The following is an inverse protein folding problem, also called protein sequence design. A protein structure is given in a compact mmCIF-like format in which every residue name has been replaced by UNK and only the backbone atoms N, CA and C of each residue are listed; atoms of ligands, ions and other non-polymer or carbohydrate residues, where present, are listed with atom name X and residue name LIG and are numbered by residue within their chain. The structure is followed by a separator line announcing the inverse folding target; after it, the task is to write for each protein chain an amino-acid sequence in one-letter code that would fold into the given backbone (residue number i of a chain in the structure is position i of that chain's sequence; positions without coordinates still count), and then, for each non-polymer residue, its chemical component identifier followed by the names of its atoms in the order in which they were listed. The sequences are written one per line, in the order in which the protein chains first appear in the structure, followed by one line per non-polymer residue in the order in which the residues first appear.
data_IF_896577680931
#
_entry.id   IF_896577680931
#
_cell.length_a   1.000
_cell.length_b   1.000
_cell.length_c   1.000
_cell.angle_alpha   90.00
_cell.angle_beta   90.00
_cell.angle_gamma   90.00
#
_symmetry.space_group_name_H-M   'P 1'
#
loop_
_entity.id
_entity.type
_entity.pdbx_description
1 polymer ?
#
# COMPACT_ATOMS: atom_id res chain seq x y z
N UNK A 1 27.48 11.34 5.36
CA UNK A 1 26.52 10.67 4.93
C UNK A 1 25.48 11.35 4.19
N UNK A 2 25.54 11.73 2.65
CA UNK A 2 24.43 12.62 2.19
C UNK A 2 23.74 12.40 2.29
N UNK A 3 22.43 13.51 1.65
CA UNK A 3 21.03 13.77 1.66
C UNK A 3 20.64 12.24 0.92
N UNK A 4 21.10 12.36 -0.35
CA UNK A 4 20.75 11.38 -1.29
C UNK A 4 21.03 9.06 -0.23
N UNK A 5 22.24 9.49 0.16
CA UNK A 5 22.04 8.64 0.91
C UNK A 5 21.09 7.89 2.00
N UNK A 6 21.25 9.11 2.61
CA UNK A 6 19.73 8.90 3.70
C UNK A 6 18.78 8.42 3.18
N UNK A 7 18.04 9.61 1.83
CA UNK A 7 16.47 8.86 1.57
C UNK A 7 16.99 7.38 0.74
N UNK A 8 17.66 7.03 0.56
CA UNK A 8 18.28 5.66 -0.22
C UNK A 8 18.32 4.39 0.90
N UNK A 9 18.37 4.54 2.10
CA UNK A 9 18.45 3.85 3.61
C UNK A 9 17.25 4.28 3.96
N UNK A 10 16.48 4.75 3.96
CA UNK A 10 15.11 5.20 4.04
C UNK A 10 13.89 4.16 3.27
N UNK A 11 14.36 4.08 1.79
CA UNK A 11 13.64 3.34 0.94
C UNK A 11 13.82 1.88 1.24
N UNK A 12 15.23 1.42 1.50
CA UNK A 12 15.44 0.20 1.83
C UNK A 12 14.57 -0.35 3.10
N UNK A 13 14.83 0.50 4.20
CA UNK A 13 13.65 0.52 5.48
C UNK A 13 12.32 0.40 5.20
N UNK A 14 11.88 0.85 4.41
CA UNK A 14 10.06 1.15 3.89
C UNK A 14 9.78 -0.57 3.19
N UNK A 15 10.83 -0.85 2.46
CA UNK A 15 10.77 -1.75 1.32
C UNK A 15 10.59 -3.42 2.62
N UNK A 16 11.71 -3.22 3.58
CA UNK A 16 11.82 -3.88 4.78
C UNK A 16 10.72 -4.40 5.35
N UNK A 17 10.06 -3.22 6.00
CA UNK A 17 9.03 -2.94 6.84
C UNK A 17 7.52 -3.30 6.10
N UNK A 18 7.67 -2.97 4.71
CA UNK A 18 6.57 -3.37 4.09
C UNK A 18 6.55 -4.82 3.73
N UNK A 19 7.43 -5.65 3.69
CA UNK A 19 7.71 -7.34 3.49
C UNK A 19 7.01 -7.51 4.88
N UNK A 20 7.45 -6.85 6.18
CA UNK A 20 7.27 -7.22 7.51
C UNK A 20 5.62 -7.00 7.73
N UNK A 21 5.31 -5.88 7.32
CA UNK A 21 3.70 -6.23 6.92
C UNK A 21 2.74 -7.03 6.44
N UNK A 22 3.20 -7.24 5.56
CA UNK A 22 3.07 -8.70 4.72
C UNK A 22 2.92 -9.60 5.02
N UNK A 23 3.79 -10.26 4.92
CA UNK A 23 4.15 -11.79 5.70
C UNK A 23 3.17 -11.60 7.11
N UNK A 24 3.03 -10.88 8.26
CA UNK A 24 2.38 -10.43 9.44
C UNK A 24 0.69 -10.53 9.14
N UNK A 25 0.15 -9.83 7.96
CA UNK A 25 -1.14 -9.51 7.84
C UNK A 25 -1.43 -10.63 7.34
N UNK A 26 -0.41 -11.64 6.39
CA UNK A 26 -1.18 -12.60 6.07
C UNK A 26 -0.75 -14.13 6.97
N UNK A 27 0.04 -13.67 7.91
CA UNK A 27 -0.21 -14.81 8.98
C UNK A 27 -1.37 -14.67 9.47
N UNK A 28 -1.74 -13.67 10.22
CA UNK A 28 -3.08 -13.16 11.17
C UNK A 28 -4.22 -13.07 10.49
N UNK A 29 -4.02 -13.21 9.29
CA UNK A 29 -5.34 -13.03 8.04
C UNK A 29 -5.34 -14.21 7.23
N UNK A 30 -4.99 -15.50 7.56
CA UNK A 30 -4.66 -16.76 6.51
C UNK A 30 -5.94 -16.45 5.59
N UNK A 31 -5.32 -16.74 4.45
CA UNK A 31 -6.63 -17.46 3.39
C UNK A 31 -7.35 -18.43 3.55
N UNK A 32 -8.90 -17.68 4.42
CA UNK A 32 -9.74 -18.72 4.72
C UNK A 32 -10.25 -19.56 3.43
N UNK A 33 -9.94 -20.92 3.50
CA UNK A 33 -11.16 -21.61 2.16
C UNK A 33 -12.10 -21.13 1.70
N UNK A 34 -12.64 -20.40 0.19
CA UNK A 34 -13.80 -19.68 0.16
C UNK A 34 -14.65 -20.75 0.78
N UNK A 35 -15.55 -20.21 1.53
CA UNK A 35 -16.70 -20.94 2.13
C UNK A 35 -17.69 -21.12 1.20
N UNK A 36 -17.32 -22.32 0.58
CA UNK A 36 -18.76 -22.06 -0.83
C UNK A 36 -19.95 -22.64 -0.33
N UNK A 37 -20.40 -21.23 -0.18
CA UNK A 37 -22.03 -21.58 0.65
C UNK A 37 -22.83 -22.40 -0.26
N UNK A 38 -22.87 -23.26 -1.23
CA UNK A 38 -23.86 -23.76 -1.92
C UNK A 38 -25.28 -23.45 -0.97
N UNK A 39 -25.32 -21.91 -1.85
CA UNK A 39 -27.04 -22.22 -1.37
C UNK A 39 -27.79 -23.47 -1.67
N UNK A 40 -28.35 -24.23 -1.30
CA UNK A 40 -29.28 -25.05 -1.68
C UNK A 40 -30.02 -25.08 -3.03
N UNK A 41 -30.56 -24.04 -3.02
CA UNK A 41 -31.00 -22.79 -4.40
C UNK A 41 -30.55 -22.97 -5.75
N UNK A 42 -28.93 -22.59 -4.97
CA UNK A 42 -28.13 -22.87 -6.69
C UNK A 42 -28.00 -23.70 -7.01
N UNK A 43 -27.57 -24.42 -5.86
CA UNK A 43 -27.56 -26.50 -6.27
C UNK A 43 -28.66 -26.67 -7.24
N UNK A 44 -29.92 -26.00 -6.82
CA UNK A 44 -30.68 -26.48 -7.40
C UNK A 44 -31.18 -25.97 -8.91
N UNK A 45 -30.45 -24.87 -8.84
CA UNK A 45 -30.39 -24.05 -10.41
C UNK A 45 -29.67 -24.45 -11.16
N UNK A 46 -28.45 -24.97 -10.92
CA UNK A 46 -27.51 -25.90 -11.54
C UNK A 46 -28.13 -26.52 -12.07
N UNK A 47 -28.79 -27.82 -11.15
CA UNK A 47 -29.15 -29.02 -11.74
C UNK A 47 -30.63 -29.40 -12.74
N UNK A 48 -31.00 -28.00 -12.40
CA UNK A 48 -32.32 -27.44 -13.45
C UNK A 48 -31.79 -26.94 -14.94
N UNK A 49 -30.43 -26.89 -14.91
CA UNK A 49 -29.95 -26.58 -16.52
C UNK A 49 -29.62 -24.97 -16.72
N UNK A 50 -30.30 -23.99 -15.54
CA UNK A 50 -30.31 -22.99 -15.42
C UNK A 50 -28.98 -21.91 -15.20
N UNK A 51 -27.94 -22.36 -15.92
CA UNK A 51 -26.47 -22.00 -15.44
C UNK A 51 -26.50 -20.55 -15.92
N UNK A 52 -26.63 -19.19 -14.50
CA UNK A 52 -26.11 -17.88 -15.31
C UNK A 52 -24.90 -17.61 -13.91
N UNK A 53 -23.81 -16.80 -14.63
CA UNK A 53 -22.50 -16.49 -13.21
C UNK A 53 -22.45 -17.10 -12.11
N UNK A 54 -21.55 -18.56 -12.05
CA UNK A 54 -21.03 -18.56 -10.80
C UNK A 54 -20.81 -18.19 -10.04
N UNK A 55 -20.63 -17.05 -9.46
CA UNK A 55 -19.45 -15.80 -8.79
C UNK A 55 -20.27 -14.71 -8.43
N UNK A 56 -21.17 -14.65 -7.40
CA UNK A 56 -21.29 -13.92 -6.40
C UNK A 56 -20.31 -14.33 -5.45
N UNK A 57 -18.82 -13.15 -5.05
CA UNK A 57 -18.30 -13.18 -3.77
C UNK A 57 -19.33 -12.57 -3.24
N UNK A 58 -20.34 -13.27 -1.95
CA UNK A 58 -21.13 -12.27 -0.76
C UNK A 58 -19.93 -11.67 -0.27
N UNK A 59 -19.85 -10.09 -0.76
CA UNK A 59 -19.57 -9.14 0.34
C UNK A 59 -19.39 -9.23 1.46
N UNK A 60 -18.45 -10.02 1.97
CA UNK A 60 -17.88 -10.25 3.66
C UNK A 60 -17.10 -8.82 3.35
N UNK A 61 -17.70 -7.57 4.15
CA UNK A 61 -16.43 -6.60 4.45
C UNK A 61 -15.53 -7.36 5.42
N UNK A 62 -14.43 -8.12 4.89
CA UNK A 62 -13.62 -8.90 5.22
C UNK A 62 -12.63 -7.73 6.02
N UNK A 63 -12.55 -7.60 7.34
CA UNK A 63 -12.00 -6.78 8.26
C UNK A 63 -10.47 -7.55 8.37
N UNK A 64 -9.49 -6.65 8.07
CA UNK A 64 -8.02 -7.34 8.30
C UNK A 64 -7.87 -7.51 10.08
N UNK A 65 -7.63 -8.71 10.62
CA UNK A 65 -7.02 -8.97 12.03
C UNK A 65 -5.39 -7.73 11.94
N UNK A 66 -4.90 -7.32 12.85
CA UNK A 66 -3.58 -6.52 13.37
C UNK A 66 -3.10 -6.56 14.87
N UNK A 67 -1.92 -6.78 14.85
CA UNK A 67 -1.58 -6.88 16.53
C UNK A 67 -0.43 -5.56 16.76
N UNK A 68 -0.44 -5.63 17.32
CA UNK A 68 -0.06 -4.39 17.69
C UNK A 68 1.20 -3.56 16.81
N UNK A 69 2.39 -5.08 16.77
CA UNK A 69 3.53 -4.55 16.12
C UNK A 69 3.28 -4.27 14.38
N UNK A 70 2.37 -4.73 14.06
CA UNK A 70 1.88 -4.73 12.39
C UNK A 70 1.10 -3.12 12.26
N UNK A 71 0.78 -2.58 13.43
CA UNK A 71 -0.54 -1.36 13.36
C UNK A 71 0.81 -0.19 13.52
N UNK A 72 1.55 -0.69 14.43
CA UNK A 72 2.99 0.43 14.14
C UNK A 72 4.05 0.44 13.15
N UNK A 73 4.46 -0.31 13.09
CA UNK A 73 4.83 -0.85 11.34
C UNK A 73 4.28 -0.09 10.74
N UNK A 74 3.02 -0.39 10.30
CA UNK A 74 2.25 0.89 9.38
C UNK A 74 1.90 2.37 9.27
N UNK A 75 1.74 2.92 10.40
CA UNK A 75 2.30 4.17 10.88
C UNK A 75 4.06 4.34 10.71
N UNK A 76 4.85 3.79 11.61
CA UNK A 76 5.92 4.32 10.82
C UNK A 76 6.53 3.98 9.44
N UNK A 77 6.05 3.44 8.60
CA UNK A 77 5.96 3.46 6.98
C UNK A 77 5.08 4.50 6.47
N UNK A 78 3.86 5.19 7.13
CA UNK A 78 3.28 6.39 6.56
C UNK A 78 4.49 7.62 6.81
N UNK A 79 4.58 7.82 7.91
CA UNK A 79 5.48 8.40 8.41
C UNK A 79 6.77 8.48 7.42
N UNK A 80 7.80 7.53 7.34
CA UNK A 80 8.67 7.35 6.58
C UNK A 80 8.07 7.97 5.28
N UNK A 81 7.24 7.81 4.41
CA UNK A 81 6.94 8.43 2.98
C UNK A 81 6.58 9.53 3.20
N UNK A 82 6.51 10.14 4.36
CA UNK A 82 6.50 11.91 4.23
C UNK A 82 7.82 11.97 4.39
N UNK A 83 8.70 11.91 5.22
CA UNK A 83 10.08 11.97 5.14
C UNK A 83 10.91 11.71 3.72
N UNK A 84 10.93 11.12 3.01
CA UNK A 84 11.02 10.49 1.62
C UNK A 84 10.63 12.06 0.50
N UNK A 85 9.26 12.10 1.10
CA UNK A 85 7.66 13.04 -0.69
C UNK A 85 8.97 14.64 -0.07
N UNK A 86 9.35 14.70 1.22
CA UNK A 86 9.78 16.16 1.74
C UNK A 86 11.39 15.99 1.10
N UNK A 87 12.08 15.50 1.35
CA UNK A 87 13.34 15.39 1.08
C UNK A 87 13.35 15.08 -0.70
N UNK A 88 12.46 14.56 -1.62
CA UNK A 88 12.27 14.55 -3.18
C UNK A 88 12.06 15.69 -3.67
N UNK A 89 10.87 16.60 -2.70
CA UNK A 89 10.20 17.21 -3.48
C UNK A 89 10.91 18.76 -3.18
N UNK A 90 11.96 18.92 -2.06
CA UNK A 90 12.71 20.70 -1.63
C UNK A 90 13.82 20.61 -3.15
N UNK A 91 14.18 19.54 -4.25
CA UNK A 91 15.32 19.28 -4.78
C UNK A 91 14.95 19.73 -6.54
N UNK A 92 13.75 19.87 -6.67
CA UNK A 92 13.41 19.95 -8.23
C UNK A 92 12.44 21.11 -8.42
N UNK A 93 13.26 22.20 -9.70
CA UNK A 93 13.29 23.42 -10.13
C UNK A 93 13.07 23.63 -11.22
N UNK A 94 12.51 22.75 -11.74
CA UNK A 94 11.61 22.07 -13.45
C UNK A 94 10.49 22.19 -12.80
N UNK A 95 9.75 22.99 -13.50
CA UNK A 95 8.22 23.19 -13.36
C UNK A 95 7.20 21.72 -13.96
N UNK A 96 7.44 21.25 -14.89
CA UNK A 96 6.94 19.51 -15.50
C UNK A 96 6.94 18.69 -14.81
N UNK A 97 8.11 19.01 -14.13
CA UNK A 97 8.94 17.27 -13.32
C UNK A 97 8.15 17.48 -11.96
N UNK A 98 7.99 19.15 -11.59
CA UNK A 98 7.46 19.31 -9.98
C UNK A 98 5.56 18.72 -10.35
N UNK A 99 5.03 18.71 -11.67
CA UNK A 99 3.99 18.40 -11.50
C UNK A 99 3.55 17.00 -11.38
N UNK A 100 4.46 16.24 -12.03
CA UNK A 100 4.68 14.62 -11.76
C UNK A 100 4.84 14.09 -10.87
N UNK A 101 6.15 14.66 -10.34
CA UNK A 101 6.19 14.18 -8.46
C UNK A 101 5.22 14.75 -7.70
N UNK A 102 4.50 16.00 -7.73
CA UNK A 102 3.32 15.91 -7.19
C UNK A 102 2.18 15.27 -7.14
N UNK A 103 2.01 15.05 -8.11
CA UNK A 103 0.50 13.79 -8.79
C UNK A 103 1.39 12.71 -7.72
N UNK A 104 2.50 12.28 -8.15
CA UNK A 104 3.05 11.04 -7.49
C UNK A 104 2.86 10.61 -6.32
N UNK A 105 3.53 11.73 -5.34
CA UNK A 105 3.24 12.46 -4.03
C UNK A 105 1.53 12.34 -3.68
N UNK A 106 0.36 12.96 -4.37
CA UNK A 106 -0.76 12.78 -3.52
C UNK A 106 -1.38 11.46 -3.79
N UNK A 107 -0.78 10.78 -4.90
CA UNK A 107 -1.40 9.64 -4.75
C UNK A 107 -0.88 8.49 -3.79
N UNK A 108 0.61 8.80 -3.63
CA UNK A 108 1.17 7.91 -2.14
C UNK A 108 0.45 8.54 -0.93
N UNK A 109 0.45 9.93 -0.77
CA UNK A 109 -0.47 10.70 0.52
C UNK A 109 -2.03 9.82 0.55
N UNK A 110 -3.02 9.78 -0.37
CA UNK A 110 -4.15 9.51 -0.51
C UNK A 110 -4.11 7.86 0.03
N UNK A 111 -3.40 7.02 -0.72
CA UNK A 111 -3.21 5.75 -0.02
C UNK A 111 -2.50 5.66 1.34
N UNK A 112 -1.65 6.04 1.62
CA UNK A 112 -1.43 6.32 3.36
C UNK A 112 -2.33 6.97 4.06
N UNK A 113 -3.22 7.84 3.70
CA UNK A 113 -4.35 8.49 4.84
C UNK A 113 -5.52 7.06 4.59
N UNK A 114 -5.87 6.70 3.29
CA UNK A 114 -6.99 5.48 3.53
C UNK A 114 -6.94 4.78 3.94
N UNK A 115 -5.21 3.98 4.08
CA UNK A 115 -5.01 3.32 5.04
C UNK A 115 -4.99 3.55 6.69
N UNK A 116 -4.97 4.46 6.91
CA UNK A 116 -4.12 5.36 8.29
C UNK A 116 -6.38 5.26 8.72
N UNK A 117 -7.10 6.05 8.15
CA UNK A 117 -8.12 6.17 7.94
C UNK A 117 -9.13 4.66 8.58
N UNK A 118 -8.79 3.38 7.68
CA UNK A 118 -9.34 2.12 7.83
C UNK A 118 -8.80 1.45 8.95
N UNK A 119 -7.73 2.37 9.61
CA UNK A 119 -7.02 1.15 10.46
C UNK A 119 -7.03 1.63 12.14
N UNK A 120 -8.00 0.85 13.04
CA UNK A 120 -8.74 1.45 14.19
C UNK A 120 -8.43 -0.15 15.02
N UNK A 121 -7.61 0.36 16.21
CA UNK A 121 -7.32 -0.87 17.03
C UNK A 121 -6.54 -1.61 16.96
N UNK A 122 -6.94 -3.28 17.14
CA UNK A 122 -6.59 -4.50 16.50
C UNK A 122 -6.88 -4.65 14.96
N UNK A 123 -7.60 -3.90 14.07
CA UNK A 123 -8.49 -4.46 13.33
C UNK A 123 -8.26 -2.88 12.18
N UNK A 124 -7.98 -3.73 11.31
CA UNK A 124 -8.66 -2.77 9.70
C UNK A 124 -10.12 -3.11 9.27
N UNK A 125 -10.89 -1.98 8.65
CA UNK A 125 -12.21 -1.86 8.15
C UNK A 125 -12.38 -2.37 6.84
N UNK A 126 -10.91 -2.91 5.87
CA UNK A 126 -10.40 -3.42 4.80
C UNK A 126 -9.69 -4.48 4.84
N UNK A 127 -10.43 -5.67 3.30
CA UNK A 127 -9.33 -6.85 3.28
C UNK A 127 -8.05 -6.59 3.16
N UNK A 128 -7.56 -7.90 3.93
CA UNK A 128 -5.57 -7.79 3.76
C UNK A 128 -5.45 -7.63 2.54
N UNK A 129 -5.75 -7.88 1.89
CA UNK A 129 -5.75 -7.98 -0.40
C UNK A 129 -5.64 -6.46 -0.47
N UNK A 130 -6.39 -5.83 0.14
CA UNK A 130 -6.78 -4.32 -0.18
C UNK A 130 -5.65 -2.77 0.83
N UNK A 131 -5.59 -3.68 1.92
CA UNK A 131 -4.61 -2.84 3.04
C UNK A 131 -2.83 -3.04 2.32
N UNK A 132 -2.82 -4.72 1.80
CA UNK A 132 -1.66 -4.40 1.47
C UNK A 132 -1.29 -4.00 0.05
N UNK A 133 -2.02 -3.92 -0.79
CA UNK A 133 -2.23 -2.99 -2.20
C UNK A 133 -2.04 -1.82 -1.73
N UNK A 134 -2.46 -0.98 -1.12
CA UNK A 134 -2.37 0.70 -0.60
C UNK A 134 -1.16 1.15 0.18
N UNK A 135 -0.45 0.19 0.46
CA UNK A 135 0.65 0.33 1.02
C UNK A 135 1.68 -0.27 0.50
N UNK A 136 1.43 -1.17 -0.47
CA UNK A 136 2.26 -1.00 -1.69
C UNK A 136 2.41 -0.08 -2.61
N UNK A 137 1.24 0.53 -2.62
CA UNK A 137 1.59 1.89 -3.55
C UNK A 137 2.62 2.89 -2.89
N UNK A 138 1.89 3.41 -1.87
CA UNK A 138 2.96 4.19 -0.95
C UNK A 138 4.19 4.05 -0.90
N UNK A 139 4.61 2.57 -0.81
CA UNK A 139 6.45 2.02 -1.05
C UNK A 139 6.73 2.91 -2.70
N UNK A 140 5.95 2.06 -3.47
CA UNK A 140 6.12 2.48 -4.49
C UNK A 140 5.97 3.90 -5.24
N UNK A 141 4.97 4.83 -4.56
CA UNK A 141 5.37 6.22 -4.83
C UNK A 141 6.35 6.79 -4.15
N UNK A 142 7.07 6.32 -2.81
CA UNK A 142 8.14 6.71 -2.50
C UNK A 142 9.50 6.81 -3.08
N UNK A 143 9.73 5.50 -3.93
CA UNK A 143 10.73 4.95 -4.81
C UNK A 143 10.59 5.73 -6.47
N UNK A 144 9.58 5.99 -6.53
CA UNK A 144 8.97 6.86 -7.87
C UNK A 144 9.39 8.10 -7.87
N UNK A 145 8.79 9.15 -6.80
CA UNK A 145 9.31 10.43 -6.07
C UNK A 145 11.15 10.23 -6.15
N UNK A 146 11.92 9.49 -5.48
CA UNK A 146 13.36 9.39 -5.85
C UNK A 146 13.98 8.83 -6.84
N UNK A 147 13.35 8.39 -7.92
CA UNK A 147 13.95 8.11 -8.97
C UNK A 147 14.04 9.23 -10.11
N UNK A 148 12.40 10.00 -9.58
CA UNK A 148 12.26 11.24 -10.32
C UNK A 148 12.86 12.64 -9.89
N UNK A 149 13.45 12.90 -8.08
CA UNK A 149 14.12 13.92 -8.11
C UNK A 149 15.37 13.56 -9.13
N UNK A 150 16.00 12.41 -8.41
CA UNK A 150 17.55 12.04 -8.96
C UNK A 150 17.53 12.23 -10.60
N UNK A 151 16.65 11.94 -11.58
CA UNK A 151 16.17 12.16 -12.91
C UNK A 151 16.47 13.54 -12.87
N UNK A 152 15.37 14.51 -12.32
CA UNK A 152 15.76 16.09 -12.48
C UNK A 152 16.90 16.79 -11.99
N UNK A 153 17.52 16.62 -10.96
CA UNK A 153 18.80 16.88 -10.93
C UNK A 153 20.19 17.22 -12.35
N UNK A 154 20.31 18.50 -12.08
CA UNK A 154 21.17 18.41 -13.50
C UNK A 154 22.65 17.75 -13.27
N UNK A 155 23.24 17.48 -14.87
CA UNK A 155 24.15 17.05 -14.95
C UNK A 155 25.57 17.50 -14.52
N UNK A 156 25.43 18.17 -12.94
CA UNK A 156 26.74 18.61 -12.82
C UNK A 156 26.35 19.18 -11.19
N UNK A 157 25.61 18.71 -10.44
CA UNK A 157 25.98 18.64 -9.01
C UNK A 157 26.84 18.12 -8.36
N UNK A 158 28.06 19.11 -8.20
CA UNK A 158 29.45 18.49 -7.45
C UNK A 158 28.93 17.66 -6.21
N UNK A 159 29.94 16.84 -5.82
CA UNK A 159 29.69 15.92 -4.56
C UNK A 159 30.01 16.88 -3.27
#
# INVERSE_FOLDING_TARGET
MSAQEAVTVTLDRMLALYRAIEARVKELNPSAPRMEVLSLYEALKAAAGMGGERWRSLTFARTTQLDEEAREAIWKLAAMYEEVAAACLVEVENETFALSLRNTYLRGKASANFVVLNVSGAQATVAPEILLAELGVVVACAQQLFMAARAAAPPGGVP
#
